data_IF_472372266589
#
_entry.id   IF_472372266589
#
_cell.length_a   1.000
_cell.length_b   1.000
_cell.length_c   1.000
_cell.angle_alpha   90.00
_cell.angle_beta   90.00
_cell.angle_gamma   90.00
#
_symmetry.space_group_name_H-M   'P 1'
#
loop_
_entity.id
_entity.type
_entity.pdbx_description
1 polymer ?
#
# COMPACT_ATOMS: atom_id res chain seq x y z
N UNK A 1 -5.72 27.95 2.33
CA UNK A 1 -6.05 27.00 2.00
C UNK A 1 -6.69 26.48 0.77
N UNK A 2 -6.90 25.36 0.34
CA UNK A 2 -6.69 25.22 -1.30
C UNK A 2 -5.89 25.52 -2.51
N UNK A 3 -5.20 24.26 -2.81
CA UNK A 3 -5.20 23.97 -4.35
C UNK A 3 -4.68 22.77 -4.66
N UNK A 4 -5.62 21.15 -4.95
CA UNK A 4 -5.16 20.18 -6.25
C UNK A 4 -4.40 19.27 -4.99
N UNK A 5 -4.95 18.40 -4.02
CA UNK A 5 -4.56 17.40 -3.74
C UNK A 5 -5.99 16.32 -3.95
N UNK A 6 -6.81 17.01 -4.30
CA UNK A 6 -8.57 15.97 -5.03
C UNK A 6 -8.00 15.31 -5.96
N UNK A 7 -7.41 15.17 -6.84
CA UNK A 7 -7.08 14.22 -7.56
C UNK A 7 -6.37 12.80 -7.08
N UNK A 8 -5.26 13.35 -6.24
CA UNK A 8 -4.65 12.79 -5.45
C UNK A 8 -5.57 11.87 -4.49
N UNK A 9 -6.21 12.21 -4.11
CA UNK A 9 -6.92 12.21 -2.73
C UNK A 9 -7.92 10.44 -3.78
N UNK A 10 -8.66 11.25 -4.96
CA UNK A 10 -9.12 10.29 -5.30
C UNK A 10 -8.78 8.73 -5.76
N UNK A 11 -7.76 9.24 -6.78
CA UNK A 11 -6.93 8.07 -6.47
C UNK A 11 -6.54 7.08 -6.15
N UNK A 12 -5.85 7.68 -4.97
CA UNK A 12 -5.40 6.84 -3.55
C UNK A 12 -7.03 6.14 -3.03
N UNK A 13 -7.92 6.60 -3.06
CA UNK A 13 -8.73 6.31 -2.58
C UNK A 13 -9.53 4.97 -3.29
N UNK A 14 -8.94 4.48 -4.63
CA UNK A 14 -9.77 3.61 -5.64
C UNK A 14 -8.49 3.00 -5.86
N UNK A 15 -7.43 3.15 -5.82
CA UNK A 15 -5.68 2.34 -5.88
C UNK A 15 -5.93 1.73 -4.76
N UNK A 16 -5.91 2.05 -3.68
CA UNK A 16 -5.79 1.31 -2.46
C UNK A 16 -6.66 -0.10 -2.16
N UNK A 17 -7.93 0.33 -2.71
CA UNK A 17 -8.95 -0.93 -3.02
C UNK A 17 -8.81 -2.14 -3.64
N UNK A 18 -8.43 -1.27 -4.83
CA UNK A 18 -8.36 -2.41 -6.34
C UNK A 18 -7.04 -2.68 -6.04
N UNK A 19 -5.76 -2.17 -5.59
CA UNK A 19 -4.55 -2.96 -5.22
C UNK A 19 -4.75 -3.81 -4.13
N UNK A 20 -5.32 -3.66 -3.59
CA UNK A 20 -5.37 -4.58 -2.02
C UNK A 20 -6.34 -6.34 -2.06
N UNK A 21 -7.05 -5.75 -3.35
CA UNK A 21 -7.81 -6.94 -3.81
C UNK A 21 -7.26 -7.29 -5.04
N UNK A 22 -6.58 -6.54 -5.34
CA UNK A 22 -6.01 -7.52 -6.61
C UNK A 22 -4.59 -8.29 -6.17
N UNK A 23 -3.96 -7.74 -5.14
CA UNK A 23 -2.97 -8.90 -4.83
C UNK A 23 -4.00 -9.93 -3.70
N UNK A 24 -4.53 -9.71 -2.99
CA UNK A 24 -5.54 -11.17 -2.66
C UNK A 24 -5.90 -11.96 -3.64
N UNK A 25 -6.24 -11.62 -5.01
CA UNK A 25 -6.88 -12.21 -5.72
C UNK A 25 -5.87 -12.91 -6.47
N UNK A 26 -5.02 -12.56 -6.59
CA UNK A 26 -3.07 -12.77 -7.39
C UNK A 26 -2.96 -13.96 -6.43
N UNK A 27 -2.80 -13.59 -4.92
CA UNK A 27 -2.40 -14.50 -3.90
C UNK A 27 -2.99 -15.67 -4.10
N UNK A 28 -4.39 -15.75 -4.00
CA UNK A 28 -5.59 -17.12 -4.43
C UNK A 28 -5.23 -17.85 -5.83
N UNK A 29 -5.27 -17.13 -6.97
CA UNK A 29 -4.90 -17.80 -8.25
C UNK A 29 -3.44 -18.31 -8.17
N UNK A 30 -2.61 -18.63 -7.31
CA UNK A 30 -1.53 -19.32 -7.07
C UNK A 30 -0.23 -18.48 -7.77
N UNK A 31 -0.36 -16.81 -8.16
CA UNK A 31 0.45 -16.25 -8.66
C UNK A 31 1.26 -14.97 -7.77
N UNK A 32 1.80 -16.14 -6.44
CA UNK A 32 2.52 -14.93 -4.98
C UNK A 32 3.19 -14.18 -5.71
N UNK A 33 4.35 -14.39 -6.44
CA UNK A 33 4.89 -13.48 -7.32
C UNK A 33 4.45 -12.28 -7.83
N UNK A 34 3.15 -12.06 -8.21
CA UNK A 34 2.22 -10.91 -8.91
C UNK A 34 1.49 -10.55 -7.62
N UNK A 35 0.70 -11.29 -6.69
CA UNK A 35 0.73 -10.64 -5.44
C UNK A 35 1.44 -9.98 -4.71
N UNK A 36 2.71 -10.11 -4.83
CA UNK A 36 3.99 -9.39 -4.19
C UNK A 36 4.24 -8.34 -4.64
N UNK A 37 4.38 -7.85 -6.02
CA UNK A 37 4.16 -6.80 -6.64
C UNK A 37 3.21 -6.01 -6.46
N UNK A 38 2.20 -6.26 -6.82
CA UNK A 38 1.10 -5.57 -6.67
C UNK A 38 0.87 -4.82 -4.85
N UNK A 39 1.04 -6.02 -4.25
CA UNK A 39 1.22 -5.29 -2.53
C UNK A 39 2.22 -4.04 -2.56
N UNK A 40 3.37 -4.23 -3.28
CA UNK A 40 4.70 -3.61 -3.20
C UNK A 40 4.17 -2.08 -3.70
N UNK A 41 3.16 -1.93 -4.84
CA UNK A 41 2.61 -0.82 -5.75
C UNK A 41 1.59 -0.37 -5.39
N UNK A 42 0.81 -0.91 -4.22
CA UNK A 42 -0.01 -0.29 -3.20
C UNK A 42 0.55 0.73 -2.11
N UNK A 43 1.57 -0.04 -0.95
CA UNK A 43 2.26 0.92 -0.66
C UNK A 43 2.45 2.39 -0.79
N UNK A 44 2.59 2.89 -1.60
CA UNK A 44 3.23 4.58 -1.25
C UNK A 44 1.42 5.43 -1.59
N UNK A 45 0.78 4.66 -1.73
CA UNK A 45 -0.61 5.15 -1.23
C UNK A 45 -1.31 4.75 -0.48
N UNK A 46 -1.09 3.44 0.32
CA UNK A 46 -1.03 3.39 1.78
C UNK A 46 -0.21 4.38 2.60
N UNK A 47 0.90 5.00 2.61
CA UNK A 47 2.09 5.26 3.00
C UNK A 47 1.51 7.22 2.66
N UNK A 48 0.67 7.64 1.60
CA UNK A 48 -0.03 9.03 1.91
C UNK A 48 -1.12 8.71 2.62
N UNK A 49 -1.83 8.05 2.47
CA UNK A 49 -3.09 7.80 3.60
C UNK A 49 -2.76 7.79 4.64
N UNK A 50 -2.11 7.02 5.42
CA UNK A 50 -1.39 6.75 6.92
C UNK A 50 -0.96 7.96 7.07
N UNK A 51 0.24 8.34 6.55
CA UNK A 51 0.64 10.02 6.72
C UNK A 51 -0.48 10.72 7.05
N UNK A 52 -1.66 11.10 5.68
CA UNK A 52 -2.89 12.02 6.41
C UNK A 52 -3.01 11.65 7.19
N UNK A 53 -3.69 10.68 7.74
CA UNK A 53 -4.84 10.15 8.73
C UNK A 53 -3.98 10.33 10.33
N UNK A 54 -2.97 10.25 10.01
CA UNK A 54 -2.00 10.42 11.19
C UNK A 54 -1.61 12.43 11.80
N UNK A 55 -1.39 12.37 10.70
CA UNK A 55 -1.59 14.49 10.91
C UNK A 55 -3.23 14.55 10.84
N UNK A 56 -3.94 14.16 10.65
CA UNK A 56 -5.58 15.07 10.62
C UNK A 56 -6.31 14.29 11.64
N UNK A 57 -6.26 13.08 12.19
CA UNK A 57 -6.78 11.83 13.47
C UNK A 57 -5.89 11.73 14.45
N UNK A 58 -4.38 11.48 14.48
CA UNK A 58 -3.91 11.35 15.54
C UNK A 58 -3.40 9.69 15.28
N UNK A 59 -3.34 9.08 14.25
CA UNK A 59 -3.65 8.19 14.12
C UNK A 59 -2.15 7.28 13.95
N UNK A 60 -1.07 7.41 14.42
CA UNK A 60 0.17 7.43 13.91
C UNK A 60 0.07 6.00 14.19
N UNK A 61 -0.03 5.01 14.89
CA UNK A 61 0.33 3.55 14.92
C UNK A 61 -0.54 3.01 13.02
N UNK A 62 -1.26 3.55 12.45
CA UNK A 62 -1.09 3.36 11.32
C UNK A 62 -0.71 3.27 10.26
N UNK A 63 0.25 4.68 10.35
CA UNK A 63 1.48 5.23 9.75
C UNK A 63 2.32 4.00 10.13
N UNK A 64 2.51 3.66 11.15
CA UNK A 64 3.90 2.62 11.70
C UNK A 64 3.59 1.35 10.89
N UNK A 65 2.46 1.04 11.32
CA UNK A 65 2.44 -0.29 10.53
C UNK A 65 2.31 0.00 8.79
N UNK A 66 1.86 0.32 8.36
CA UNK A 66 2.50 0.56 7.17
C UNK A 66 3.63 0.86 6.72
N UNK A 67 4.51 1.33 7.35
CA UNK A 67 6.01 1.67 7.34
C UNK A 67 6.51 -0.06 7.33
N UNK A 68 5.97 -0.46 8.25
CA UNK A 68 6.85 -1.70 8.57
C UNK A 68 6.34 -2.74 7.43
N UNK A 69 4.51 -3.02 7.43
CA UNK A 69 4.09 -3.64 6.26
C UNK A 69 5.24 -3.59 4.65
N UNK A 70 5.63 -2.39 4.53
CA UNK A 70 6.29 -2.28 3.30
C UNK A 70 7.17 -2.77 3.53
N UNK A 71 8.25 -2.68 4.47
CA UNK A 71 9.19 -3.49 4.94
C UNK A 71 9.14 -5.10 4.53
N UNK A 72 8.20 -5.29 5.28
CA UNK A 72 8.07 -6.86 5.13
C UNK A 72 7.55 -7.34 3.70
N UNK A 73 7.11 -6.42 2.75
CA UNK A 73 6.86 -6.53 1.58
C UNK A 73 8.04 -6.80 0.78
N UNK A 74 8.74 -5.53 0.54
CA UNK A 74 9.97 -5.46 0.04
C UNK A 74 11.04 -6.87 0.49
N UNK A 75 10.85 -7.31 1.59
CA UNK A 75 11.71 -8.34 2.49
C UNK A 75 11.23 -9.81 1.24
N UNK A 76 10.04 -9.74 1.40
CA UNK A 76 9.28 -10.97 0.36
C UNK A 76 9.84 -11.05 -0.74
N UNK A 77 9.96 -9.73 -1.65
CA UNK A 77 10.14 -9.45 -2.94
C UNK A 77 11.47 -9.71 -2.94
N UNK A 78 12.59 -9.64 -2.06
CA UNK A 78 14.18 -9.63 -2.15
C UNK A 78 14.26 -11.60 -1.66
N UNK A 79 13.14 -11.95 -1.12
CA UNK A 79 13.36 -13.12 -0.78
C UNK A 79 12.18 -13.93 -1.96
N UNK A 80 11.68 -14.09 -2.59
CA UNK A 80 10.53 -14.76 -3.55
C UNK A 80 12.29 -14.91 -4.66
N UNK A 81 11.92 -13.13 -5.17
CA UNK A 81 13.33 -12.73 -6.24
C UNK A 81 14.51 -13.22 -6.56
N UNK A 82 15.67 -13.49 -5.51
CA UNK A 82 16.85 -13.25 -5.47
C UNK A 82 17.54 -14.37 -4.71
N UNK A 83 16.43 -14.96 -3.81
CA UNK A 83 17.10 -16.05 -2.99
C UNK A 83 16.14 -17.30 -3.40
#
# INVERSE_FOLDING_TARGET
>A
MKKNNHLFNTITQIAIPVLTVGTQIAIALKYPQWGLVINLISQPFWIYSSWKAYKKAGQVGLLITTVLVTVVILLGIINYFFM
#
